data_IF_387782820727
#
_entry.id   IF_387782820727
#
_cell.length_a   1.000
_cell.length_b   1.000
_cell.length_c   1.000
_cell.angle_alpha   90.00
_cell.angle_beta   90.00
_cell.angle_gamma   90.00
#
_symmetry.space_group_name_H-M   'P 1'
#
loop_
_entity.id
_entity.type
_entity.pdbx_description
1 polymer ?
#
# COMPACT_ATOMS: atom_id res chain seq x y z
N UNK A 1 -16.00 20.36 -17.36
CA UNK A 1 -16.14 19.55 -16.39
C UNK A 1 -15.13 19.25 -15.89
N UNK A 2 -14.35 19.42 -14.78
CA UNK A 2 -13.03 19.33 -13.64
C UNK A 2 -13.21 17.43 -13.45
N UNK A 3 -14.14 17.55 -12.52
CA UNK A 3 -13.99 16.11 -11.75
C UNK A 3 -14.57 14.92 -12.68
N UNK A 4 -14.40 13.45 -12.24
CA UNK A 4 -14.37 12.51 -13.07
C UNK A 4 -15.13 11.71 -12.03
N UNK A 5 -16.51 11.43 -12.77
CA UNK A 5 -17.57 10.79 -12.33
C UNK A 5 -16.84 9.08 -12.28
N UNK A 6 -16.05 8.81 -12.57
CA UNK A 6 -15.70 6.84 -12.61
C UNK A 6 -17.01 6.49 -13.73
N UNK A 7 -16.78 4.83 -13.43
CA UNK A 7 -16.79 4.27 -14.11
C UNK A 7 -18.31 3.49 -13.89
N UNK A 8 -19.40 2.92 -14.43
CA UNK A 8 -20.45 2.44 -14.01
C UNK A 8 -20.12 0.98 -14.86
N UNK A 9 -21.28 -0.22 -14.36
CA UNK A 9 -21.37 -1.18 -15.19
C UNK A 9 -21.18 -1.56 -16.50
N UNK A 10 -21.58 -0.52 -17.69
CA UNK A 10 -21.77 -0.42 -18.70
C UNK A 10 -20.63 0.19 -19.17
N UNK A 11 -20.06 0.85 -18.66
CA UNK A 11 -18.48 1.48 -19.16
C UNK A 11 -18.12 0.54 -19.35
N UNK A 12 -17.78 -0.58 -18.91
CA UNK A 12 -16.68 -1.36 -18.91
C UNK A 12 -16.45 -2.58 -20.11
N UNK A 13 -15.27 -2.90 -20.47
CA UNK A 13 -14.97 -3.72 -22.00
C UNK A 13 -14.08 -5.24 -21.62
N UNK A 14 -14.76 -5.89 -22.31
CA UNK A 14 -13.85 -7.21 -22.03
C UNK A 14 -12.54 -6.79 -22.55
N UNK A 15 -11.05 -7.18 -22.05
CA UNK A 15 -10.51 -6.92 -22.28
C UNK A 15 -9.26 -5.49 -21.93
N UNK A 16 -10.07 -4.84 -21.76
CA UNK A 16 -10.13 -3.18 -21.14
C UNK A 16 -8.58 -2.97 -20.27
N UNK A 17 -7.78 -2.53 -20.70
CA UNK A 17 -6.56 -2.06 -19.49
C UNK A 17 -7.01 -0.93 -18.89
N UNK A 18 -7.40 -0.92 -17.70
CA UNK A 18 -7.53 0.51 -17.19
C UNK A 18 -6.02 1.01 -16.07
N UNK A 19 -5.29 1.96 -17.34
CA UNK A 19 -3.92 2.46 -16.10
C UNK A 19 -4.42 3.67 -15.24
N UNK A 20 -4.27 3.14 -13.75
CA UNK A 20 -4.61 4.45 -12.88
C UNK A 20 -3.45 4.95 -12.60
N UNK A 21 -4.50 6.04 -12.52
CA UNK A 21 -3.31 7.66 -11.73
C UNK A 21 -3.48 7.35 -10.77
N UNK A 22 -2.40 7.87 -9.40
CA UNK A 22 -0.98 8.42 -9.49
C UNK A 22 -0.26 7.82 -9.37
N UNK A 23 1.21 7.24 -9.33
CA UNK A 23 1.95 6.11 -8.70
C UNK A 23 2.20 7.18 -7.56
N UNK A 24 2.36 6.12 -6.73
CA UNK A 24 2.15 6.62 -5.24
C UNK A 24 3.90 5.93 -4.52
N UNK A 25 4.31 7.13 -4.14
CA UNK A 25 5.81 6.63 -2.96
C UNK A 25 5.15 6.28 -1.52
N UNK A 26 5.42 5.17 -1.54
CA UNK A 26 5.27 4.51 0.16
C UNK A 26 6.76 4.32 0.72
N UNK A 27 6.81 4.69 1.98
CA UNK A 27 7.72 4.88 3.09
C UNK A 27 7.47 4.72 4.46
N UNK A 28 8.95 5.33 5.80
CA UNK A 28 8.29 5.22 7.28
C UNK A 28 7.34 5.74 7.52
N UNK A 29 6.67 7.20 6.99
CA UNK A 29 5.30 7.34 6.85
C UNK A 29 4.05 6.90 6.86
N UNK A 30 4.23 6.26 5.92
CA UNK A 30 2.67 5.43 5.75
C UNK A 30 3.12 3.97 6.83
N UNK A 31 4.56 3.37 7.08
CA UNK A 31 4.48 2.26 7.62
C UNK A 31 3.89 2.84 9.01
N UNK A 32 4.61 4.16 9.89
CA UNK A 32 4.23 4.58 11.45
C UNK A 32 2.77 5.12 11.03
N UNK A 33 2.14 5.15 10.51
CA UNK A 33 0.47 5.71 10.04
C UNK A 33 -0.16 4.19 10.40
N UNK A 34 0.30 3.53 9.45
CA UNK A 34 -0.66 1.93 9.39
C UNK A 34 -0.46 1.29 10.85
N UNK A 35 1.06 1.11 11.43
CA UNK A 35 1.12 0.61 12.67
C UNK A 35 -0.20 1.19 13.59
N UNK A 36 -0.18 2.87 13.66
CA UNK A 36 -1.19 3.24 14.29
C UNK A 36 -2.41 2.98 14.27
N UNK A 37 -3.28 2.86 13.21
CA UNK A 37 -4.17 2.63 12.67
C UNK A 37 -4.69 0.88 13.01
N UNK A 38 -3.44 0.34 12.59
CA UNK A 38 -3.76 -1.03 13.03
C UNK A 38 -2.50 -1.56 14.06
N UNK A 39 -2.25 -1.93 14.99
CA UNK A 39 -1.78 -1.70 16.33
C UNK A 39 -0.96 -3.22 16.39
N UNK A 40 -0.51 -4.00 15.11
CA UNK A 40 0.33 -4.97 14.69
C UNK A 40 1.82 -4.51 15.72
N UNK A 41 2.11 -5.77 16.11
CA UNK A 41 3.27 -5.91 16.86
C UNK A 41 4.56 -6.79 16.53
N UNK A 42 4.11 -6.92 15.19
CA UNK A 42 4.88 -8.23 14.49
C UNK A 42 6.99 -7.50 14.23
N UNK A 43 7.52 -8.13 14.95
CA UNK A 43 9.21 -7.76 15.47
C UNK A 43 10.05 -7.48 13.72
N UNK A 44 9.55 -8.31 12.58
CA UNK A 44 9.96 -7.55 11.54
C UNK A 44 9.63 -6.33 10.87
N UNK A 45 8.39 -6.06 11.13
CA UNK A 45 7.66 -4.72 10.72
C UNK A 45 7.73 -3.25 11.95
N UNK A 46 8.36 -3.93 12.90
CA UNK A 46 8.45 -2.97 13.97
C UNK A 46 9.84 -2.63 14.44
N UNK A 47 10.76 -3.47 14.01
CA UNK A 47 11.98 -3.24 13.73
C UNK A 47 13.28 -3.57 12.96
N UNK A 48 13.91 -2.59 12.76
CA UNK A 48 15.00 -2.91 11.65
C UNK A 48 15.93 -3.26 12.52
N UNK A 49 16.19 -3.13 13.34
CA UNK A 49 17.71 -4.25 13.91
C UNK A 49 16.91 -5.68 13.98
N UNK A 50 15.77 -6.48 13.89
CA UNK A 50 15.41 -7.24 14.33
C UNK A 50 14.93 -8.05 12.56
N UNK A 51 14.84 -6.85 11.61
CA UNK A 51 14.53 -6.98 10.04
C UNK A 51 16.26 -7.22 9.46
N UNK A 52 16.83 -6.57 10.16
CA UNK A 52 18.35 -6.85 9.80
C UNK A 52 19.09 -7.99 9.92
N UNK A 53 18.40 -8.61 11.37
CA UNK A 53 18.75 -9.64 12.18
C UNK A 53 18.39 -11.19 11.15
N UNK A 54 17.58 -10.67 10.42
CA UNK A 54 16.93 -11.84 9.57
C UNK A 54 17.35 -11.61 8.35
N UNK A 55 18.06 -10.86 7.76
CA UNK A 55 18.92 -10.03 6.34
C UNK A 55 18.44 -9.26 5.50
N UNK A 56 17.29 -8.62 6.06
CA UNK A 56 16.94 -7.56 5.26
C UNK A 56 17.40 -6.05 5.81
N UNK A 57 17.28 -5.40 4.57
CA UNK A 57 18.02 -4.33 4.62
C UNK A 57 17.66 -2.98 5.62
N UNK A 58 16.08 -3.55 6.28
CA UNK A 58 15.18 -2.99 7.18
C UNK A 58 14.24 -3.65 7.11
N UNK A 59 13.15 -2.93 8.14
CA UNK A 59 11.65 -2.97 8.20
C UNK A 59 10.89 -2.79 7.01
N UNK A 60 10.15 -3.80 6.78
CA UNK A 60 9.61 -3.76 5.35
C UNK A 60 8.25 -3.10 5.62
N UNK A 61 7.69 -2.69 4.81
CA UNK A 61 6.08 -2.21 5.04
C UNK A 61 5.05 -3.05 5.23
N UNK A 62 4.67 -3.29 6.02
CA UNK A 62 3.40 -4.20 6.30
C UNK A 62 2.59 -4.91 5.07
N UNK A 63 2.53 -6.40 4.15
CA UNK A 63 2.04 -6.60 3.53
C UNK A 63 0.44 -6.15 3.59
N UNK A 64 -0.54 -5.90 4.32
CA UNK A 64 -1.49 -4.61 3.84
C UNK A 64 -1.41 -3.74 3.98
N UNK A 65 -0.53 -2.95 3.61
CA UNK A 65 0.08 -1.53 3.42
C UNK A 65 -0.34 -1.58 1.98
N UNK A 66 0.32 -2.23 1.63
CA UNK A 66 0.78 -2.87 -0.04
C UNK A 66 -0.56 -2.82 -0.58
N UNK A 67 -1.39 -4.05 -0.37
CA UNK A 67 -2.82 -4.40 -0.42
C UNK A 67 -3.64 -3.28 -0.72
N UNK A 68 -3.63 -2.55 0.79
CA UNK A 68 -4.96 -1.24 0.36
C UNK A 68 -4.45 0.08 -0.55
N UNK A 69 -2.87 -0.09 -0.66
CA UNK A 69 -2.39 1.19 -0.87
C UNK A 69 -2.73 0.93 -2.43
N UNK A 70 -2.81 -0.26 -3.21
CA UNK A 70 -3.04 -0.42 -4.73
C UNK A 70 -4.31 -0.49 -5.32
N UNK A 71 -5.43 -1.23 -4.07
CA UNK A 71 -6.64 -1.38 -4.28
C UNK A 71 -7.81 -0.72 -3.31
N UNK A 72 -7.28 0.23 -2.38
CA UNK A 72 -8.23 0.87 -1.49
C UNK A 72 -8.88 -0.26 -0.68
#
# INVERSE_FOLDING_TARGET
>A
MKTNPGRFFEDYRLGEVIRHAVPRTVGQGERALYHALYPARGALYSSDEFAKSVGLAGSPLDDLVAFHTVFG
#
